data_IF_869422940353
#
_entry.id   IF_869422940353
#
_cell.length_a   1.000
_cell.length_b   1.000
_cell.length_c   1.000
_cell.angle_alpha   90.00
_cell.angle_beta   90.00
_cell.angle_gamma   90.00
#
_symmetry.space_group_name_H-M   'P 1'
#
loop_
_entity.id
_entity.type
_entity.pdbx_description
1 polymer ?
#
# COMPACT_ATOMS: atom_id res chain seq x y z
N UNK A 1 -13.73 -3.06 16.07
CA UNK A 1 -12.04 -2.71 15.64
C UNK A 1 -11.91 -2.00 15.33
N UNK A 2 -10.62 -0.99 15.44
CA UNK A 2 -9.57 0.11 14.90
C UNK A 2 -9.45 -0.25 13.84
N UNK A 3 -9.46 0.84 12.64
CA UNK A 3 -8.73 0.83 11.73
C UNK A 3 -7.39 0.41 11.80
N UNK A 4 -6.40 0.92 12.14
CA UNK A 4 -4.98 0.94 12.86
C UNK A 4 -5.10 -0.74 13.21
N UNK A 5 -5.72 -1.45 13.63
CA UNK A 5 -5.79 -2.75 14.09
C UNK A 5 -5.81 -3.60 13.47
N UNK A 6 -6.83 -3.12 12.12
CA UNK A 6 -7.12 -4.19 10.83
C UNK A 6 -5.50 -4.11 10.50
N UNK A 7 -5.07 -2.76 10.12
CA UNK A 7 -3.67 -2.96 9.17
C UNK A 7 -2.93 -3.59 9.91
N UNK A 8 -2.63 -3.39 11.06
CA UNK A 8 -1.48 -4.41 11.61
C UNK A 8 -2.17 -5.88 11.33
N UNK A 9 -3.17 -6.45 11.29
CA UNK A 9 -4.07 -7.26 11.41
C UNK A 9 -3.10 -7.97 9.91
N UNK A 10 -3.61 -7.34 8.69
CA UNK A 10 -3.06 -7.67 7.55
C UNK A 10 -1.70 -7.51 7.04
N UNK A 11 -0.71 -6.55 7.90
CA UNK A 11 0.87 -6.49 7.73
C UNK A 11 1.15 -8.11 8.50
N UNK A 12 0.63 -8.53 9.68
CA UNK A 12 1.32 -9.32 10.16
C UNK A 12 0.65 -11.04 9.12
N UNK A 13 -0.25 -10.91 8.88
CA UNK A 13 -0.62 -12.00 7.88
C UNK A 13 0.40 -12.53 6.75
N UNK A 14 0.34 -11.04 5.97
CA UNK A 14 1.62 -10.78 5.13
C UNK A 14 2.94 -11.41 5.56
N UNK A 15 3.38 -10.70 6.63
CA UNK A 15 4.52 -11.27 7.10
C UNK A 15 4.75 -12.87 7.57
N UNK A 16 3.67 -13.26 8.21
CA UNK A 16 3.27 -14.78 8.01
C UNK A 16 3.42 -15.59 6.65
N UNK A 17 2.80 -15.07 5.97
CA UNK A 17 2.41 -15.64 4.59
C UNK A 17 3.93 -15.75 3.99
N UNK A 18 4.74 -14.13 3.77
CA UNK A 18 6.30 -14.10 3.23
C UNK A 18 7.10 -15.38 3.79
N UNK A 19 7.10 -15.31 5.08
CA UNK A 19 8.06 -16.55 6.07
C UNK A 19 7.88 -17.85 5.43
N UNK A 20 6.01 -18.17 5.02
CA UNK A 20 6.26 -19.35 4.96
C UNK A 20 6.22 -19.90 3.03
N UNK A 21 6.90 -18.54 2.44
CA UNK A 21 6.96 -18.81 0.72
C UNK A 21 6.01 -18.55 0.42
N UNK A 22 4.88 -17.87 1.00
CA UNK A 22 3.48 -18.39 0.15
C UNK A 22 3.46 -16.12 -0.34
N UNK A 23 3.93 -16.22 -1.44
CA UNK A 23 4.67 -14.69 -1.97
C UNK A 23 3.06 -14.22 -2.48
N UNK A 24 2.08 -15.02 -3.05
CA UNK A 24 1.17 -14.27 -3.77
C UNK A 24 0.30 -13.66 -2.48
N UNK A 25 -0.16 -14.52 -1.41
CA UNK A 25 -0.69 -14.13 -0.40
C UNK A 25 -0.44 -13.08 0.45
N UNK A 26 1.05 -13.25 0.67
CA UNK A 26 1.86 -11.68 1.19
C UNK A 26 1.72 -10.41 0.55
N UNK A 27 1.47 -10.44 -0.54
CA UNK A 27 1.15 -9.40 -1.27
C UNK A 27 -0.19 -8.78 -1.58
N UNK A 28 -0.84 -9.89 -1.60
CA UNK A 28 -2.38 -9.55 -1.44
C UNK A 28 -2.79 -8.78 -0.03
N UNK A 29 -1.70 -9.72 1.29
CA UNK A 29 -2.55 -9.05 2.67
C UNK A 29 -1.76 -7.51 2.38
N UNK A 30 -0.45 -7.29 2.02
CA UNK A 30 0.29 -6.03 2.17
C UNK A 30 -0.77 -5.30 1.11
N UNK A 31 -1.12 -5.18 0.03
CA UNK A 31 -2.13 -4.40 -0.82
C UNK A 31 -3.70 -4.01 0.27
N UNK A 32 -3.89 -5.02 1.30
CA UNK A 32 -4.98 -4.93 1.74
C UNK A 32 -4.75 -3.73 2.72
N UNK A 33 -3.56 -4.23 3.28
CA UNK A 33 -2.79 -3.33 4.76
C UNK A 33 -2.62 -1.49 3.79
N UNK A 34 -2.64 -1.41 3.08
CA UNK A 34 -2.15 -0.07 1.83
C UNK A 34 -3.74 0.45 1.87
N UNK A 35 -4.80 -0.05 1.22
CA UNK A 35 -5.59 -0.04 0.96
C UNK A 35 -6.51 0.47 1.98
N UNK A 36 -6.47 0.16 3.05
CA UNK A 36 -6.81 0.22 4.67
C UNK A 36 -6.54 1.68 5.17
N UNK A 37 -5.13 1.57 5.27
CA UNK A 37 -4.73 3.29 5.07
C UNK A 37 -5.25 4.04 4.17
N UNK A 38 -5.12 3.83 2.91
CA UNK A 38 -5.21 5.04 2.08
C UNK A 38 -7.32 5.34 2.05
N UNK A 39 -7.76 4.84 2.43
CA UNK A 39 -9.77 4.74 2.52
C UNK A 39 -9.40 5.67 3.95
N UNK A 40 -8.62 5.56 4.79
CA UNK A 40 -8.61 6.54 6.32
C UNK A 40 -8.01 7.58 5.51
N UNK A 41 -7.69 7.65 4.69
CA UNK A 41 -6.54 9.11 4.35
C UNK A 41 -8.00 9.66 3.34
N UNK A 42 -8.86 9.23 2.52
CA UNK A 42 -9.72 9.53 1.78
C UNK A 42 -11.14 9.53 2.56
N UNK A 43 -11.36 9.37 3.61
CA UNK A 43 -12.63 9.83 4.46
C UNK A 43 -12.20 11.25 5.17
N UNK A 44 -11.19 11.23 5.35
CA UNK A 44 -10.63 12.71 5.68
C UNK A 44 -10.98 13.82 4.66
N UNK A 45 -11.23 13.60 3.78
CA UNK A 45 -11.16 14.92 2.70
C UNK A 45 -12.32 15.35 2.44
N UNK A 46 -12.62 16.08 1.87
CA UNK A 46 -13.83 17.63 1.94
C UNK A 46 -14.85 16.47 0.96
N UNK A 47 -13.76 15.90 -0.02
CA UNK A 47 -14.47 15.01 -1.21
C UNK A 47 -13.15 13.85 -1.59
N UNK A 48 -13.88 12.77 -1.65
CA UNK A 48 -13.51 11.29 -1.99
C UNK A 48 -12.89 11.65 -3.27
N UNK A 49 -11.36 11.40 -3.19
CA UNK A 49 -10.95 11.37 -4.89
C UNK A 49 -10.67 10.20 -5.82
N UNK A 50 -10.59 8.70 -5.16
CA UNK A 50 -10.54 8.00 -5.18
C UNK A 50 -11.41 7.13 -4.75
N UNK A 51 -11.98 6.14 -5.98
CA UNK A 51 -13.02 4.57 -6.00
C UNK A 51 -12.01 3.82 -6.25
N UNK A 52 -12.60 2.25 -5.61
CA UNK A 52 -12.17 1.12 -6.31
C UNK A 52 -11.13 0.31 -5.32
N UNK A 53 -10.52 -0.49 -5.67
CA UNK A 53 -9.91 -1.75 -4.70
C UNK A 53 -8.77 -1.03 -4.07
N UNK A 54 -7.96 -1.92 -3.85
CA UNK A 54 -6.43 -1.91 -3.32
C UNK A 54 -5.56 -1.51 -4.67
N UNK A 55 -5.73 -2.39 -6.30
CA UNK A 55 -5.06 -2.19 -7.13
C UNK A 55 -4.89 -0.52 -7.65
N UNK A 56 -6.53 -0.60 -7.31
CA UNK A 56 -6.67 1.22 -8.20
C UNK A 56 -5.83 2.25 -7.34
N UNK A 57 -5.87 2.02 -5.95
CA UNK A 57 -5.60 2.92 -5.04
C UNK A 57 -3.86 3.14 -5.33
N UNK A 58 -3.41 1.95 -5.59
CA UNK A 58 -2.03 1.97 -5.77
C UNK A 58 -1.55 2.63 -7.44
N UNK A 59 -2.45 2.48 -8.38
CA UNK A 59 -2.40 3.05 -9.39
C UNK A 59 -2.31 4.67 -9.54
N UNK A 60 -3.20 4.92 -8.48
CA UNK A 60 -3.49 6.32 -8.37
C UNK A 60 -2.37 7.58 -7.41
N UNK A 61 -1.71 6.34 -6.58
CA UNK A 61 -0.35 6.87 -5.91
C UNK A 61 0.33 6.97 -7.12
N UNK A 62 0.81 5.99 -8.31
CA UNK A 62 1.58 6.00 -8.95
C UNK A 62 1.63 7.57 -9.63
N UNK A 63 0.55 7.81 -10.51
CA UNK A 63 0.18 8.81 -11.40
C UNK A 63 -0.12 10.23 -10.90
N UNK A 64 0.01 9.84 -9.28
CA UNK A 64 -0.47 11.60 -8.82
C UNK A 64 1.40 11.88 -8.10
N UNK A 65 1.66 13.24 -8.88
CA UNK A 65 3.14 13.49 -9.08
C UNK A 65 3.39 14.25 -7.80
N UNK A 66 1.93 14.63 -6.98
CA UNK A 66 2.20 15.14 -5.72
C UNK A 66 2.72 14.20 -4.63
N UNK A 67 2.99 12.72 -4.38
CA UNK A 67 3.49 11.53 -3.15
C UNK A 67 5.09 11.74 -4.15
N UNK A 68 5.69 12.09 -2.91
CA UNK A 68 7.06 12.03 -3.25
C UNK A 68 7.69 10.29 -4.30
N UNK A 69 8.65 10.40 -4.67
CA UNK A 69 8.86 9.70 -5.51
C UNK A 69 9.10 8.13 -5.13
N UNK A 70 9.78 8.00 -3.94
CA UNK A 70 10.05 6.89 -3.18
C UNK A 70 8.47 5.85 -2.78
N UNK A 71 7.41 6.90 -2.68
CA UNK A 71 6.47 6.19 -2.52
C UNK A 71 5.54 5.86 -3.63
N UNK A 72 5.77 6.97 -4.58
CA UNK A 72 5.30 6.20 -6.24
C UNK A 72 5.97 5.29 -6.41
N UNK A 73 7.25 4.77 -6.35
CA UNK A 73 7.74 3.41 -6.46
C UNK A 73 7.08 2.49 -6.13
N UNK A 74 7.32 2.43 -4.53
CA UNK A 74 6.89 1.50 -3.81
C UNK A 74 5.76 0.88 -4.17
N UNK A 75 4.46 2.27 -4.41
CA UNK A 75 3.20 1.50 -5.52
C UNK A 75 2.86 0.82 -6.47
N UNK A 76 4.24 1.76 -7.32
CA UNK A 76 4.66 0.56 -8.74
C UNK A 76 4.68 -0.96 -8.53
N UNK A 77 5.77 -0.93 -7.75
CA UNK A 77 6.42 -2.60 -7.29
C UNK A 77 5.48 -3.07 -6.52
N UNK A 78 4.31 -2.51 -5.54
CA UNK A 78 3.84 -3.26 -5.20
C UNK A 78 2.54 -3.77 -6.03
N UNK A 79 1.94 -3.00 -7.06
CA UNK A 79 1.14 -3.07 -7.64
C UNK A 79 1.33 -4.05 -9.50
N UNK A 80 2.96 -3.89 -9.60
CA UNK A 80 3.12 -5.32 -10.81
C UNK A 80 2.83 -6.61 -10.45
N UNK A 81 2.12 -7.61 -11.00
CA UNK A 81 1.75 -9.04 -11.09
C UNK A 81 2.76 -9.68 -11.30
N UNK A 82 2.38 -10.60 -10.70
CA UNK A 82 3.75 -12.15 -10.72
C UNK A 82 4.04 -12.29 -12.07
N UNK A 83 3.23 -12.33 -13.05
CA UNK A 83 3.51 -12.10 -14.56
C UNK A 83 4.22 -11.32 -15.32
N UNK A 84 4.23 -10.19 -14.40
CA UNK A 84 5.07 -8.85 -15.41
C UNK A 84 6.62 -9.03 -14.63
N UNK A 85 6.61 -9.73 -13.51
CA UNK A 85 8.13 -9.43 -12.64
C UNK A 85 9.96 -8.96 -13.24
N UNK A 86 9.11 -9.36 -14.76
CA UNK A 86 10.69 -9.45 -15.80
C UNK A 86 10.81 -8.17 -16.63
N UNK A 87 9.41 -7.69 -16.64
CA UNK A 87 8.82 -6.37 -17.81
C UNK A 87 8.52 -5.07 -16.87
N UNK A 88 8.85 -5.20 -15.51
CA UNK A 88 8.24 -3.90 -14.62
C UNK A 88 8.77 -4.22 -13.32
N UNK A 89 8.84 -2.89 -12.68
CA UNK A 89 9.68 -3.34 -11.20
C UNK A 89 8.89 -3.69 -10.84
N UNK A 90 9.23 -4.84 -9.80
CA UNK A 90 8.33 -5.87 -8.95
C UNK A 90 9.00 -6.05 -6.83
N UNK A 91 8.46 -5.94 -6.38
CA UNK A 91 8.94 -5.75 -5.14
C UNK A 91 9.19 -7.39 -4.61
N UNK A 92 10.59 -6.87 -4.10
CA UNK A 92 11.31 -8.31 -3.28
C UNK A 92 11.09 -8.35 -1.72
N UNK A 93 9.56 -7.87 -1.29
CA UNK A 93 9.63 -7.25 0.23
C UNK A 93 8.34 -6.59 0.03
N UNK A 94 6.89 -7.20 -0.37
CA UNK A 94 5.80 -6.22 -0.09
C UNK A 94 5.40 -5.77 1.19
N UNK A 95 5.77 -6.39 2.27
CA UNK A 95 5.47 -6.02 3.65
C UNK A 95 6.50 -4.62 3.77
N UNK A 96 7.72 -4.37 3.50
CA UNK A 96 8.53 -3.05 3.64
C UNK A 96 7.51 -2.15 2.32
N UNK A 97 7.14 -2.54 1.01
CA UNK A 97 6.39 -1.53 0.20
C UNK A 97 5.60 -0.80 0.98
N UNK A 98 4.49 -2.13 1.94
CA UNK A 98 3.64 -1.46 2.27
C UNK A 98 3.89 -0.32 3.52
N UNK A 99 4.68 -1.02 4.31
CA UNK A 99 4.72 0.13 5.07
C UNK A 99 5.08 1.56 4.71
N UNK A 100 6.22 1.55 3.51
CA UNK A 100 6.52 3.19 3.56
C UNK A 100 4.94 3.90 2.83
N UNK A 101 4.31 2.95 2.39
CA UNK A 101 3.32 3.90 1.45
C UNK A 101 2.35 4.03 3.14
N UNK A 102 2.02 3.02 3.98
CA UNK A 102 1.26 3.46 4.85
C UNK A 102 1.45 4.64 5.98
N UNK A 103 3.09 4.46 6.35
CA UNK A 103 3.64 5.82 6.78
C UNK A 103 3.49 6.64 6.52
N UNK A 104 3.27 7.21 5.10
CA UNK A 104 3.18 8.16 4.34
C UNK A 104 1.92 8.89 4.55
N UNK A 105 0.72 8.03 4.73
CA UNK A 105 -0.46 8.58 5.02
C UNK A 105 -0.56 8.43 6.13
N UNK A 106 0.13 7.58 7.49
CA UNK A 106 -0.04 7.71 8.74
C UNK A 106 0.78 9.04 9.48
N UNK A 107 1.66 9.37 8.68
CA UNK A 107 2.23 10.80 9.43
C UNK A 107 1.69 11.95 8.69
N UNK A 108 1.35 12.00 7.39
CA UNK A 108 0.55 13.06 7.07
C UNK A 108 -0.37 13.84 7.81
N UNK A 109 -1.04 13.02 9.02
CA UNK A 109 -2.17 13.67 9.93
C UNK A 109 -0.98 15.06 10.80
N UNK A 110 0.17 15.37 10.62
CA UNK A 110 1.01 15.76 11.22
C UNK A 110 0.49 17.36 10.23
N UNK A 111 0.70 18.07 10.67
CA UNK A 111 0.79 19.60 10.74
C UNK A 111 2.08 19.29 9.93
N UNK A 112 2.61 19.82 8.57
CA UNK A 112 3.59 20.34 8.12
C UNK A 112 4.46 21.54 8.01
N UNK A 113 5.02 22.07 8.74
CA UNK A 113 6.01 23.40 8.90
C UNK A 113 6.14 24.15 7.53
#
# INVERSE_FOLDING_TARGET
MTRAALIEQELAAAAAAWKDSNEGKARVCARRAVALSTEGWLERLPVRRWRGDAMEHLRQIQQDASFPLPIRQAAERLSTKVTQRHAAPFTTDPISDAKLIIAHFSGNTEPQP
#
